data_IF_222010843809
#
_entry.id   IF_222010843809
#
_cell.length_a   1.000
_cell.length_b   1.000
_cell.length_c   1.000
_cell.angle_alpha   90.00
_cell.angle_beta   90.00
_cell.angle_gamma   90.00
#
_symmetry.space_group_name_H-M   'P 1'
#
loop_
_entity.id
_entity.type
_entity.pdbx_description
1 polymer ?
#
# COMPACT_ATOMS: atom_id res chain seq x y z
N UNK A 1 -8.34 11.76 -27.08
CA UNK A 1 -8.03 11.53 -26.19
C UNK A 1 -8.31 10.62 -25.27
N UNK A 2 -7.16 9.74 -24.51
CA UNK A 2 -7.22 8.39 -24.86
C UNK A 2 -7.20 7.57 -23.61
N UNK A 3 -8.62 7.13 -23.62
CA UNK A 3 -9.12 5.72 -22.44
C UNK A 3 -8.16 4.60 -22.45
N UNK A 4 -7.49 4.05 -23.48
CA UNK A 4 -6.23 3.25 -23.41
C UNK A 4 -5.36 3.39 -22.47
N UNK A 5 -4.51 4.69 -22.70
CA UNK A 5 -3.50 4.81 -22.09
C UNK A 5 -3.47 5.14 -20.16
N UNK A 6 -4.33 4.77 -19.61
CA UNK A 6 -5.06 4.92 -18.08
C UNK A 6 -5.09 3.30 -17.17
N UNK A 7 -5.49 2.57 -18.86
CA UNK A 7 -5.44 0.95 -18.52
C UNK A 7 -3.46 0.29 -18.26
N UNK A 8 -2.66 1.39 -18.60
CA UNK A 8 -1.32 0.74 -18.10
C UNK A 8 -0.66 1.25 -16.83
N UNK A 9 -1.22 1.27 -15.91
CA UNK A 9 -1.10 1.26 -14.62
C UNK A 9 -1.45 0.69 -13.77
N UNK A 10 -0.77 -1.25 -14.37
CA UNK A 10 -0.98 -2.36 -13.54
C UNK A 10 0.22 -2.95 -12.62
N UNK A 11 -0.18 -3.41 -11.53
CA UNK A 11 0.78 -3.96 -10.16
C UNK A 11 1.57 -5.10 -11.03
N UNK A 12 2.70 -4.81 -10.95
CA UNK A 12 3.64 -5.49 -11.55
C UNK A 12 3.77 -7.47 -11.15
N UNK A 13 2.93 -7.93 -10.15
CA UNK A 13 3.07 -8.88 -9.68
C UNK A 13 1.70 -9.42 -10.05
N UNK A 14 0.84 -9.25 -10.07
CA UNK A 14 -0.84 -9.51 -10.68
C UNK A 14 -1.19 -9.28 -11.17
N UNK A 15 -1.06 -7.56 -12.21
CA UNK A 15 -1.73 -6.62 -13.27
C UNK A 15 -2.61 -6.15 -12.11
N UNK A 16 -3.13 -6.16 -10.94
CA UNK A 16 -3.87 -5.74 -10.40
C UNK A 16 -4.30 -4.05 -10.24
N UNK A 17 -5.63 -3.21 -10.62
CA UNK A 17 -5.28 -1.98 -10.70
C UNK A 17 -4.90 -1.45 -9.45
N UNK A 18 -4.45 -0.72 -9.17
CA UNK A 18 -4.06 0.52 -8.24
C UNK A 18 -5.10 1.56 -7.89
N UNK A 19 -5.18 1.84 -7.09
CA UNK A 19 -6.11 3.24 -6.58
C UNK A 19 -5.48 3.80 -5.80
N UNK A 20 -5.34 5.05 -5.29
CA UNK A 20 -4.81 5.91 -4.67
C UNK A 20 -5.98 5.70 -2.86
N UNK A 21 -5.75 5.91 -1.88
CA UNK A 21 -6.06 5.86 -0.60
C UNK A 21 -6.93 6.62 -0.20
N UNK A 22 -8.25 6.56 -0.30
CA UNK A 22 -8.84 7.47 0.49
C UNK A 22 -8.69 7.90 1.91
N UNK A 23 -8.96 9.12 2.34
CA UNK A 23 -8.17 9.89 3.66
C UNK A 23 -8.70 9.08 4.42
N UNK A 24 -10.30 8.41 4.76
CA UNK A 24 -10.53 7.52 5.91
C UNK A 24 -9.34 6.16 5.74
N UNK A 25 -8.96 5.87 4.48
CA UNK A 25 -8.24 4.65 4.66
C UNK A 25 -6.96 5.07 5.55
N UNK A 26 -6.18 6.30 4.74
CA UNK A 26 -4.95 6.29 5.19
C UNK A 26 -4.42 6.78 6.66
N UNK A 27 -5.75 7.58 7.29
CA UNK A 27 -6.21 7.53 8.66
C UNK A 27 -6.00 6.12 9.57
N UNK A 28 -6.54 5.60 8.77
CA UNK A 28 -6.94 3.98 9.35
C UNK A 28 -5.37 3.61 9.51
N UNK A 29 -4.81 3.78 8.49
CA UNK A 29 -3.19 2.92 7.84
C UNK A 29 -2.47 3.85 8.98
N UNK A 30 -2.31 5.06 8.91
CA UNK A 30 -1.27 5.81 10.06
C UNK A 30 -1.68 5.56 11.44
N UNK A 31 -3.14 5.04 11.68
CA UNK A 31 -3.51 4.43 13.57
C UNK A 31 -2.45 3.11 13.86
N UNK A 32 -2.71 2.53 12.58
CA UNK A 32 -1.80 1.09 12.75
C UNK A 32 0.20 1.37 12.79
N UNK A 33 0.03 2.46 11.91
CA UNK A 33 1.60 2.29 11.79
C UNK A 33 1.98 3.20 13.08
N UNK A 34 0.92 3.67 14.07
CA UNK A 34 1.53 4.99 15.38
C UNK A 34 1.10 3.75 16.32
N UNK A 35 0.65 2.87 16.28
CA UNK A 35 0.10 1.33 16.79
C UNK A 35 1.54 0.70 17.06
N UNK A 36 1.97 0.46 16.27
CA UNK A 36 3.62 -0.08 15.70
C UNK A 36 3.47 -1.25 15.32
N UNK A 37 2.54 -1.25 14.68
CA UNK A 37 2.08 -2.79 13.86
C UNK A 37 1.84 -2.71 12.69
N UNK A 38 2.50 -1.79 11.76
CA UNK A 38 2.92 -2.05 10.45
C UNK A 38 4.07 -2.37 10.43
N UNK A 39 4.08 -3.47 9.53
CA UNK A 39 5.34 -3.85 8.86
C UNK A 39 5.48 -3.70 7.28
N UNK A 40 6.98 -3.87 7.08
CA UNK A 40 7.23 -3.69 4.93
C UNK A 40 6.90 -4.89 4.95
N UNK A 41 6.81 -5.53 3.57
CA UNK A 41 6.74 -6.62 2.96
C UNK A 41 8.19 -7.69 3.36
N UNK A 42 9.21 -6.75 3.08
CA UNK A 42 10.56 -7.10 4.29
C UNK A 42 10.70 -7.45 5.61
N UNK A 43 10.06 -7.57 6.27
CA UNK A 43 9.66 -7.84 7.22
C UNK A 43 10.15 -6.18 8.43
N UNK A 44 11.00 -5.49 8.04
CA UNK A 44 11.33 -4.00 8.62
C UNK A 44 9.96 -3.10 9.19
N UNK A 45 9.72 -3.33 10.89
CA UNK A 45 8.67 -2.33 10.66
C UNK A 45 8.96 -0.80 10.31
N UNK A 46 7.54 -0.17 10.03
CA UNK A 46 7.60 1.16 9.57
C UNK A 46 6.57 2.18 10.64
N UNK A 47 7.46 2.78 10.53
CA UNK A 47 6.91 3.82 11.86
C UNK A 47 6.60 5.46 11.33
N UNK A 48 6.72 5.26 10.02
CA UNK A 48 6.52 6.88 9.59
C UNK A 48 5.35 6.78 8.64
N UNK A 49 4.23 7.93 9.16
CA UNK A 49 3.25 8.09 8.98
C UNK A 49 3.32 8.51 7.15
N UNK A 50 1.67 8.25 6.83
CA UNK A 50 2.40 8.98 5.10
C UNK A 50 0.86 9.67 4.80
N UNK A 51 1.23 10.32 4.26
CA UNK A 51 0.79 11.42 3.99
C UNK A 51 -0.38 10.64 2.83
N UNK A 52 0.34 10.22 2.08
CA UNK A 52 -0.63 9.82 0.46
C UNK A 52 0.23 8.39 0.18
N UNK A 53 -0.80 7.05 -0.41
CA UNK A 53 -0.37 5.97 -0.39
C UNK A 53 -1.38 5.55 -1.57
N UNK A 54 -0.97 4.39 -2.15
CA UNK A 54 -1.90 3.75 -2.85
C UNK A 54 -2.30 2.12 -2.78
N UNK A 55 -2.85 1.51 -2.66
CA UNK A 55 -3.77 0.35 -2.34
C UNK A 55 -4.32 -0.28 -3.53
N UNK A 56 -3.73 -1.81 -3.75
CA UNK A 56 -4.39 -2.23 -4.67
C UNK A 56 -6.10 -2.75 -4.68
N UNK A 57 -6.73 -3.10 -4.98
CA UNK A 57 -8.19 -3.04 -5.62
C UNK A 57 -8.87 -3.56 -4.44
N UNK A 58 -7.64 -5.24 -4.44
CA UNK A 58 -8.02 -6.05 -3.69
C UNK A 58 -7.83 -6.06 -1.94
N UNK A 59 -6.86 -4.67 -1.88
CA UNK A 59 -6.44 -4.63 -0.67
C UNK A 59 -5.80 -5.29 -0.22
N UNK A 60 -4.57 -5.84 -0.40
CA UNK A 60 -3.99 -7.00 -0.18
C UNK A 60 -2.39 -6.38 0.40
N UNK A 61 -2.36 -5.02 -0.63
CA UNK A 61 -1.14 -4.64 -0.34
C UNK A 61 -1.09 -2.56 -0.20
N UNK A 62 -0.43 -2.07 0.38
CA UNK A 62 0.06 -0.68 0.03
C UNK A 62 1.32 -0.09 -0.44
N UNK A 63 1.08 0.74 -1.44
CA UNK A 63 2.43 1.42 -1.72
C UNK A 63 2.74 2.89 -1.51
N UNK A 64 3.61 2.70 -0.19
CA UNK A 64 3.97 4.31 0.30
C UNK A 64 4.12 5.88 -1.40
N UNK A 65 3.75 6.47 -0.95
CA UNK A 65 4.21 7.89 -2.06
C UNK A 65 4.90 8.72 -1.28
N UNK A 66 6.18 8.89 -1.27
CA UNK A 66 7.51 9.96 -0.89
C UNK A 66 7.67 11.09 -2.10
N UNK A 67 7.52 12.22 -1.49
CA UNK A 67 7.46 13.26 -1.93
C UNK A 67 6.69 13.54 -3.60
N UNK A 68 5.44 12.78 -3.70
CA UNK A 68 4.60 12.90 -4.97
C UNK A 68 5.45 11.64 -5.40
N UNK A 69 5.86 10.55 -5.77
CA UNK A 69 7.04 9.44 -6.49
C UNK A 69 5.91 8.57 -5.45
N UNK A 70 4.99 7.57 -6.28
CA UNK A 70 4.79 6.12 -5.55
C UNK A 70 6.17 5.07 -5.83
N UNK A 71 6.73 4.81 -4.74
CA UNK A 71 7.40 3.61 -4.37
C UNK A 71 6.70 2.12 -4.70
N UNK A 72 6.88 1.70 -5.85
CA UNK A 72 6.15 0.23 -6.46
C UNK A 72 7.06 -0.69 -6.53
N UNK A 73 8.39 -0.17 -5.12
CA UNK A 73 8.78 -1.95 -4.80
C UNK A 73 7.72 -2.60 -3.60
N UNK A 74 7.81 -3.84 -4.29
CA UNK A 74 7.33 -5.13 -3.98
C UNK A 74 7.85 -5.29 -2.36
N UNK A 75 8.78 -5.25 -1.67
CA UNK A 75 9.41 -5.44 -0.92
C UNK A 75 9.26 -4.52 0.00
N UNK A 76 9.03 -3.34 -0.17
CA UNK A 76 8.41 -2.12 0.49
C UNK A 76 7.19 -1.48 0.89
N UNK A 77 6.19 -2.99 -0.14
CA UNK A 77 5.15 -2.73 -0.02
C UNK A 77 4.66 -2.49 1.68
N UNK A 78 3.42 -2.30 2.09
CA UNK A 78 3.04 -2.58 3.46
C UNK A 78 1.65 -3.71 2.98
N UNK A 79 1.80 -4.73 3.63
CA UNK A 79 0.99 -6.13 3.30
C UNK A 79 -0.38 -5.58 4.50
N UNK A 80 -1.81 -5.82 4.06
CA UNK A 80 -2.49 -5.39 4.73
C UNK A 80 -2.88 -6.67 5.21
N UNK A 81 -2.64 -7.65 4.69
CA UNK A 81 -2.77 -9.19 5.50
C UNK A 81 -2.36 -9.95 6.66
N UNK A 82 -1.66 -8.97 6.98
CA UNK A 82 -1.12 -8.95 8.71
C UNK A 82 -1.47 -7.78 9.59
N UNK A 83 -2.24 -7.14 8.81
CA UNK A 83 -3.12 -6.28 10.21
C UNK A 83 -4.37 -6.84 11.08
N UNK A 84 -4.15 -7.99 10.58
CA UNK A 84 -5.52 -8.93 11.80
C UNK A 84 -4.71 -9.93 12.04
N UNK A 85 -3.66 -9.81 12.67
CA UNK A 85 -2.71 -10.81 12.84
C UNK A 85 -2.26 -11.87 12.70
N UNK A 86 -1.31 -13.10 12.96
CA UNK A 86 -0.73 -13.99 11.93
C UNK A 86 -1.72 -14.79 11.51
N UNK A 87 -2.22 -14.44 10.36
CA UNK A 87 -2.57 -15.73 9.26
C UNK A 87 -2.07 -16.20 8.66
N UNK A 88 -1.86 -17.63 9.08
CA UNK A 88 -1.07 -19.01 8.92
C UNK A 88 -0.73 -19.35 7.78
N UNK A 89 0.03 -20.09 7.42
CA UNK A 89 0.78 -21.31 6.24
C UNK A 89 1.44 -21.11 5.19
#
# INVERSE_FOLDING_TARGET
MDQRLLSLLRCPASQAPLRPLRRDELDALNRTIAAGTATLADGQPWRTPLQAALITEDRARVYRIEDGIPVMLADQAIPTIGLDGPGDA
#
